data_IF_052654110627
#
_entry.id   IF_052654110627
#
_cell.length_a   1.000
_cell.length_b   1.000
_cell.length_c   1.000
_cell.angle_alpha   90.00
_cell.angle_beta   90.00
_cell.angle_gamma   90.00
#
_symmetry.space_group_name_H-M   'P 1'
#
loop_
_entity.id
_entity.type
_entity.pdbx_description
1 polymer ?
#
# COMPACT_ATOMS: atom_id res chain seq x y z
N UNK A 1 3.47 8.08 -7.36
CA UNK A 1 2.89 9.73 -7.06
C UNK A 1 4.60 10.22 -6.20
N UNK A 2 4.43 10.01 -5.00
CA UNK A 2 6.03 10.45 -4.33
C UNK A 2 7.08 10.47 -4.98
N UNK A 3 7.76 9.34 -5.97
CA UNK A 3 8.70 9.33 -6.75
C UNK A 3 8.60 10.09 -7.56
N UNK A 4 7.21 10.26 -8.13
CA UNK A 4 7.30 11.38 -9.71
C UNK A 4 7.22 13.12 -8.71
N UNK A 5 6.54 13.23 -7.78
CA UNK A 5 6.50 14.55 -7.17
C UNK A 5 7.88 14.74 -6.80
N UNK A 6 8.94 13.77 -6.34
CA UNK A 6 10.26 13.92 -5.83
C UNK A 6 11.18 13.99 -7.42
N UNK A 7 10.76 13.77 -8.27
CA UNK A 7 12.00 13.58 -9.25
C UNK A 7 11.75 14.71 -10.18
N UNK A 8 10.08 15.14 -10.33
CA UNK A 8 9.80 16.47 -11.19
C UNK A 8 9.85 17.73 -10.06
N UNK A 9 10.32 17.45 -8.90
CA UNK A 9 10.27 19.06 -8.10
C UNK A 9 9.02 19.41 -7.88
N UNK A 10 7.84 18.49 -8.03
CA UNK A 10 6.48 18.83 -7.48
C UNK A 10 6.32 19.13 -6.43
N UNK A 11 5.31 20.32 -5.50
CA UNK A 11 5.17 20.19 -4.41
C UNK A 11 3.92 18.99 -3.88
N UNK A 12 3.97 18.72 -2.64
CA UNK A 12 3.64 17.69 -2.39
C UNK A 12 3.43 17.72 -0.96
N UNK A 13 1.67 17.89 -0.55
CA UNK A 13 1.88 17.34 1.34
C UNK A 13 0.78 16.49 0.84
N UNK A 14 0.70 15.54 2.23
CA UNK A 14 0.10 14.32 2.30
C UNK A 14 -0.17 13.79 3.59
N UNK A 15 -1.82 13.81 3.54
CA UNK A 15 -2.73 13.62 4.97
C UNK A 15 -3.03 12.42 5.14
N UNK A 16 -3.17 11.38 6.21
CA UNK A 16 -3.38 10.19 6.65
C UNK A 16 -4.71 10.41 7.94
N UNK A 17 -5.68 10.27 7.31
CA UNK A 17 -7.12 10.44 7.77
C UNK A 17 -7.36 9.30 8.75
N UNK A 18 -7.66 9.40 10.09
CA UNK A 18 -7.76 8.53 10.86
C UNK A 18 -9.26 8.59 11.51
N UNK A 19 -10.28 7.53 11.28
CA UNK A 19 -11.78 7.93 12.05
C UNK A 19 -11.35 6.63 13.56
N UNK A 20 -12.66 8.00 14.22
CA UNK A 20 -12.65 6.69 15.06
C UNK A 20 -14.01 5.63 15.23
N UNK A 21 -13.77 4.40 15.27
CA UNK A 21 -14.31 3.75 15.41
C UNK A 21 -15.62 3.72 14.14
N UNK A 22 -14.76 3.82 12.85
CA UNK A 22 -15.23 4.03 11.30
C UNK A 22 -16.65 3.18 11.53
N UNK A 23 -15.81 1.98 11.10
CA UNK A 23 -17.45 1.14 11.10
C UNK A 23 -18.79 0.76 12.00
N UNK A 24 -18.26 1.41 13.02
CA UNK A 24 -19.50 1.60 14.51
C UNK A 24 -19.97 2.79 14.57
N UNK A 25 -19.17 3.67 13.67
CA UNK A 25 -19.99 4.77 14.12
C UNK A 25 -20.62 5.44 12.90
N UNK A 26 -20.76 4.96 11.49
CA UNK A 26 -21.53 5.52 10.21
C UNK A 26 -23.08 5.18 10.81
N UNK A 27 -23.60 6.40 9.95
CA UNK A 27 -25.39 6.01 10.48
C UNK A 27 -25.51 5.47 9.56
N UNK A 28 -26.82 4.62 10.06
CA UNK A 28 -27.16 3.40 8.23
C UNK A 28 -28.04 4.15 7.78
N UNK A 29 -28.89 5.75 7.98
CA UNK A 29 -29.05 6.35 6.80
C UNK A 29 -28.11 7.23 5.92
N UNK A 30 -27.09 7.39 6.28
CA UNK A 30 -25.63 7.57 5.29
C UNK A 30 -25.51 6.69 4.45
N UNK A 31 -25.51 4.98 4.95
CA UNK A 31 -25.39 4.30 4.26
C UNK A 31 -26.62 4.29 3.35
N UNK A 32 -27.69 4.42 3.39
CA UNK A 32 -28.94 3.85 2.44
C UNK A 32 -28.83 4.69 1.53
N UNK A 33 -28.60 6.04 2.12
CA UNK A 33 -28.58 7.21 0.81
C UNK A 33 -27.35 7.29 0.03
N UNK A 34 -26.43 6.47 0.55
CA UNK A 34 -25.37 6.22 -0.73
C UNK A 34 -25.67 4.83 -1.34
N UNK A 35 -26.46 4.09 -1.14
CA UNK A 35 -26.70 3.42 -1.80
C UNK A 35 -27.32 3.28 -2.70
N UNK A 36 -28.50 4.15 -2.56
CA UNK A 36 -29.82 4.87 -3.37
C UNK A 36 -28.95 5.79 -4.87
N UNK A 37 -28.00 6.54 -4.21
CA UNK A 37 -27.55 7.50 -4.93
C UNK A 37 -26.49 6.88 -5.89
N UNK A 38 -26.14 5.95 -5.57
CA UNK A 38 -25.30 4.62 -6.59
C UNK A 38 -26.30 3.45 -7.17
N UNK A 39 -27.42 4.26 -7.81
CA UNK A 39 -28.64 3.16 -8.22
C UNK A 39 -28.69 1.56 -8.12
N UNK A 40 -28.52 1.15 -6.55
CA UNK A 40 -28.85 -0.17 -6.22
C UNK A 40 -30.52 -0.61 -6.76
N UNK A 41 -30.22 -1.71 -7.70
CA UNK A 41 -31.54 -2.27 -7.79
C UNK A 41 -32.76 -2.16 -6.45
N UNK A 42 -33.96 -1.69 -6.28
CA UNK A 42 -34.95 -1.63 -5.49
C UNK A 42 -34.74 -2.59 -4.94
N UNK A 43 -35.18 -3.77 -5.09
CA UNK A 43 -35.42 -5.25 -4.48
C UNK A 43 -33.92 -5.22 -3.41
N UNK A 44 -32.84 -5.07 -3.97
CA UNK A 44 -31.90 -5.02 -3.37
C UNK A 44 -31.33 -4.29 -2.24
N UNK A 45 -31.96 -3.02 -2.55
CA UNK A 45 -32.23 -1.56 -1.75
C UNK A 45 -33.07 -2.16 -0.29
N UNK A 46 -34.37 -2.44 -0.64
CA UNK A 46 -35.35 -3.01 0.12
C UNK A 46 -34.89 -3.99 1.36
N UNK A 47 -34.14 -5.69 0.66
CA UNK A 47 -33.65 -5.66 1.65
C UNK A 47 -32.89 -5.90 2.35
N UNK A 48 -31.80 -4.93 1.78
CA UNK A 48 -30.58 -3.97 2.63
C UNK A 48 -31.19 -3.21 3.82
N UNK A 49 -31.91 -2.60 3.18
CA UNK A 49 -32.83 -1.34 3.86
C UNK A 49 -33.65 -2.59 5.63
N UNK A 50 -34.09 -3.70 5.57
CA UNK A 50 -35.04 -4.40 6.15
C UNK A 50 -33.81 -5.57 7.14
N UNK A 51 -32.46 -5.45 6.53
CA UNK A 51 -31.53 -6.39 7.39
C UNK A 51 -31.24 -5.17 8.44
N UNK A 52 -31.17 -3.95 8.10
CA UNK A 52 -30.45 -2.95 8.78
C UNK A 52 -31.30 -2.31 9.69
N UNK A 53 -32.59 -2.74 9.48
CA UNK A 53 -33.48 -1.59 10.46
C UNK A 53 -34.27 -3.08 11.79
N UNK A 54 -33.89 -2.16 12.79
CA UNK A 54 -35.14 -3.10 13.91
C UNK A 54 -33.95 -4.07 14.41
N UNK A 55 -32.38 -3.80 14.31
CA UNK A 55 -31.68 -4.80 14.80
C UNK A 55 -31.53 -4.28 15.94
N UNK A 56 -31.02 -5.60 16.87
CA UNK A 56 -30.62 -5.41 18.57
C UNK A 56 -29.82 -6.57 18.82
N UNK A 57 -28.97 -6.26 19.67
CA UNK A 57 -28.10 -7.40 20.30
C UNK A 57 -28.45 -7.71 21.47
N UNK A 58 -28.57 -8.83 22.16
CA UNK A 58 -29.19 -9.42 23.31
C UNK A 58 -27.93 -9.90 24.21
N UNK A 59 -27.47 -9.42 25.26
CA UNK A 59 -26.83 -9.50 26.28
C UNK A 59 -27.48 -10.69 27.28
N UNK A 60 -26.69 -11.76 27.48
CA UNK A 60 -26.54 -12.66 28.43
C UNK A 60 -25.88 -12.59 29.34
N UNK A 61 -25.48 -12.37 30.47
CA UNK A 61 -24.38 -12.40 31.84
C UNK A 61 -25.62 -12.99 32.66
N UNK A 62 -25.45 -12.66 34.02
CA UNK A 62 -26.07 -13.90 35.25
C UNK A 62 -27.16 -13.69 35.71
N UNK A 63 -28.37 -13.25 34.55
CA UNK A 63 -30.09 -12.99 34.88
C UNK A 63 -30.85 -12.64 33.57
N UNK A 64 -31.89 -11.54 33.84
CA UNK A 64 -32.71 -11.52 32.49
C UNK A 64 -31.75 -10.86 31.41
N UNK A 65 -31.86 -11.47 30.05
CA UNK A 65 -31.17 -11.06 28.94
C UNK A 65 -31.46 -9.54 29.02
N UNK A 66 -30.52 -9.01 28.83
CA UNK A 66 -30.61 -6.94 27.82
C UNK A 66 -30.57 -6.41 26.40
N UNK A 67 -31.54 -6.17 26.12
CA UNK A 67 -31.43 -5.70 24.55
C UNK A 67 -30.84 -4.28 24.75
N UNK A 68 -30.20 -4.46 23.40
CA UNK A 68 -29.21 -3.14 22.71
C UNK A 68 -29.87 -2.99 21.67
N UNK A 69 -30.71 -2.06 21.25
CA UNK A 69 -30.92 -1.46 20.00
C UNK A 69 -29.58 -0.90 19.09
N UNK A 70 -29.72 -1.26 17.82
CA UNK A 70 -28.89 -1.09 16.99
C UNK A 70 -29.23 0.05 15.97
N UNK A 71 -28.32 1.29 16.42
CA UNK A 71 -28.91 2.14 14.96
C UNK A 71 -28.19 2.92 14.54
N UNK A 72 -26.92 2.63 14.90
CA UNK A 72 -25.89 2.89 13.83
C UNK A 72 -24.98 1.38 13.86
N UNK A 73 -23.90 1.84 12.82
CA UNK A 73 -22.91 0.78 12.53
C UNK A 73 -23.31 -0.11 11.13
N UNK A 74 -22.24 -0.37 10.67
CA UNK A 74 -22.28 -1.62 9.47
C UNK A 74 -21.23 -2.77 10.46
N UNK A 75 -22.15 -3.75 10.52
CA UNK A 75 -21.37 -4.99 11.21
C UNK A 75 -20.56 -5.67 10.81
N UNK A 76 -19.06 -5.32 11.99
CA UNK A 76 -18.11 -5.96 11.65
C UNK A 76 -17.90 -7.49 11.49
N UNK A 77 -16.99 -7.96 10.60
CA UNK A 77 -16.98 -9.16 10.43
C UNK A 77 -18.07 -10.08 9.14
N UNK A 78 -19.23 -9.12 8.53
CA UNK A 78 -19.89 -9.21 7.88
C UNK A 78 -18.79 -8.96 6.63
N UNK A 79 -19.35 -10.26 5.54
CA UNK A 79 -19.12 -9.86 4.17
C UNK A 79 -19.06 -8.46 3.35
N UNK A 80 -20.06 -8.07 3.90
CA UNK A 80 -21.06 -6.70 2.82
C UNK A 80 -20.23 -5.61 3.88
N UNK A 81 -20.19 -5.34 4.52
CA UNK A 81 -20.24 -4.64 5.41
C UNK A 81 -18.63 -2.95 4.72
N UNK A 82 -17.96 -3.69 4.59
CA UNK A 82 -16.56 -3.25 3.74
C UNK A 82 -17.15 -2.35 2.66
N UNK A 83 -18.07 -3.37 1.82
CA UNK A 83 -18.35 -2.32 0.35
C UNK A 83 -19.69 -1.29 0.91
N UNK A 84 -20.24 -1.47 2.15
CA UNK A 84 -21.17 -0.20 2.19
C UNK A 84 -20.58 0.59 3.25
N UNK A 85 -19.73 0.26 3.41
CA UNK A 85 -18.57 1.32 4.34
C UNK A 85 -17.88 2.18 2.91
N UNK A 86 -17.23 1.26 2.11
CA UNK A 86 -16.82 1.89 0.79
C UNK A 86 -17.52 2.99 0.35
N UNK A 87 -19.05 2.55 -0.14
CA UNK A 87 -19.72 3.30 -0.87
C UNK A 87 -20.44 4.70 -0.05
N UNK A 88 -20.23 4.49 1.06
CA UNK A 88 -20.64 5.45 1.86
C UNK A 88 -19.60 6.70 1.78
N UNK A 89 -18.35 6.36 1.68
CA UNK A 89 -17.29 7.06 1.82
C UNK A 89 -17.04 7.84 0.58
N UNK A 90 -17.27 7.13 -0.65
CA UNK A 90 -17.07 7.12 -1.63
C UNK A 90 -18.16 8.60 -2.41
N UNK A 91 -19.30 8.29 -1.29
CA UNK A 91 -20.38 9.45 -1.91
C UNK A 91 -20.33 10.84 -0.95
N UNK A 92 -19.38 10.46 0.24
CA UNK A 92 -18.66 11.68 0.85
C UNK A 92 -18.18 12.38 0.28
N UNK A 93 -17.29 11.40 -0.25
CA UNK A 93 -15.65 12.32 -0.80
C UNK A 93 -16.39 12.70 -2.38
N UNK A 94 -17.33 12.22 -3.22
CA UNK A 94 -18.24 13.04 -4.17
C UNK A 94 -19.14 14.33 -3.98
N UNK A 95 -19.58 14.45 -2.76
CA UNK A 95 -20.15 15.80 -2.45
C UNK A 95 -18.62 16.99 -1.96
N UNK A 96 -17.89 16.61 -2.42
CA UNK A 96 -16.42 17.73 -1.36
C UNK A 96 -16.06 18.11 -2.82
N UNK A 97 -16.35 19.36 -3.25
CA UNK A 97 -15.81 19.96 -4.49
C UNK A 97 -14.26 20.74 -3.75
N UNK A 98 -13.11 19.75 -3.92
CA UNK A 98 -11.99 20.29 -3.86
C UNK A 98 -11.16 20.77 -4.98
N UNK A 99 -11.17 21.81 -4.88
CA UNK A 99 -10.13 22.81 -6.46
C UNK A 99 -8.88 22.15 -6.19
N UNK A 100 -7.92 21.87 -5.57
CA UNK A 100 -6.66 21.57 -4.81
C UNK A 100 -6.77 19.91 -5.67
N UNK A 101 -5.01 19.61 -4.73
CA UNK A 101 -4.74 18.48 -5.31
C UNK A 101 -3.86 18.52 -6.56
N UNK A 102 -3.44 17.05 -6.84
CA UNK A 102 -2.58 16.39 -7.46
C UNK A 102 -2.41 16.93 -9.31
N UNK A 103 -2.54 17.66 -10.15
CA UNK A 103 -3.08 17.32 -11.44
C UNK A 103 -1.95 16.45 -12.41
N UNK A 104 -2.83 15.20 -12.59
CA UNK A 104 -2.42 13.58 -13.49
C UNK A 104 -3.31 13.64 -14.63
N UNK A 105 -2.85 14.09 -15.70
CA UNK A 105 -3.51 13.78 -16.85
C UNK A 105 -4.55 14.41 -17.01
N UNK A 106 -4.90 15.79 -16.69
CA UNK A 106 -5.91 16.88 -17.15
C UNK A 106 -6.79 16.49 -16.28
N UNK A 107 -6.94 15.44 -14.81
CA UNK A 107 -7.76 15.38 -14.14
C UNK A 107 -6.84 15.28 -12.34
N UNK A 108 -7.28 15.84 -11.06
CA UNK A 108 -6.85 15.95 -10.09
C UNK A 108 -6.82 14.80 -8.96
N UNK A 109 -5.84 14.16 -8.86
CA UNK A 109 -6.01 13.86 -7.36
C UNK A 109 -5.84 13.95 -6.39
N UNK A 110 -7.07 14.43 -5.78
CA UNK A 110 -7.49 15.06 -4.07
C UNK A 110 -7.41 14.20 -3.42
N UNK A 111 -7.54 12.36 -3.27
CA UNK A 111 -7.20 11.87 -1.76
C UNK A 111 -7.32 10.52 -2.58
N UNK A 112 -7.56 9.43 -1.85
CA UNK A 112 -7.26 8.03 -2.09
C UNK A 112 -8.18 7.51 -0.86
N UNK A 113 -9.01 6.68 -0.58
CA UNK A 113 -9.56 6.22 0.39
C UNK A 113 -9.57 4.68 0.12
N UNK A 114 -9.00 4.06 1.46
CA UNK A 114 -9.29 2.24 1.41
C UNK A 114 -9.89 2.22 2.88
N UNK A 115 -10.74 1.52 2.81
CA UNK A 115 -11.95 1.61 3.67
C UNK A 115 -11.73 2.50 4.95
N UNK A 116 -11.55 2.60 6.05
CA UNK A 116 -11.38 3.58 7.03
C UNK A 116 -9.97 4.80 6.81
N UNK A 117 -9.06 3.88 6.32
CA UNK A 117 -7.42 4.55 6.24
C UNK A 117 -8.12 5.64 4.47
N UNK A 118 -7.79 7.35 4.87
CA UNK A 118 -7.80 7.63 4.00
C UNK A 118 -6.19 9.05 3.52
N UNK A 119 -6.22 9.14 2.55
CA UNK A 119 -4.63 10.05 2.11
C UNK A 119 -5.40 10.91 1.29
N UNK A 120 -5.16 12.23 1.91
CA UNK A 120 -5.68 13.53 1.17
C UNK A 120 -4.14 13.87 0.31
N UNK A 121 -4.25 14.51 -0.64
CA UNK A 121 -3.42 15.12 -1.45
C UNK A 121 -3.24 16.57 -1.53
N UNK A 122 -2.52 17.56 -1.47
CA UNK A 122 -2.36 19.21 -1.83
C UNK A 122 -1.00 19.42 -2.58
N UNK A 123 -0.79 20.69 -2.53
CA UNK A 123 0.42 21.24 -3.02
C UNK A 123 0.77 22.08 -2.13
N UNK A 124 0.00 22.12 -0.91
CA UNK A 124 0.60 23.30 -0.03
C UNK A 124 -0.28 22.38 2.09
N UNK A 125 0.52 23.15 2.90
CA UNK A 125 -0.18 23.15 4.08
C UNK A 125 -1.57 23.89 3.98
N UNK A 126 -1.41 25.00 3.92
CA UNK A 126 -2.90 25.50 3.75
C UNK A 126 -4.27 25.41 2.94
N UNK A 127 -3.79 24.61 1.66
CA UNK A 127 -5.00 23.65 0.83
C UNK A 127 -4.94 22.68 1.71
N UNK A 128 -4.38 21.80 2.59
CA UNK A 128 -4.19 20.80 3.31
C UNK A 128 -5.66 20.74 4.37
N UNK A 129 -4.99 22.28 5.49
CA UNK A 129 -6.00 22.45 6.21
C UNK A 129 -7.40 22.64 5.60
N UNK A 130 -7.79 23.54 5.03
CA UNK A 130 -9.29 23.87 3.72
C UNK A 130 -9.51 22.26 3.78
N UNK A 131 -9.18 21.33 3.26
CA UNK A 131 -9.35 19.73 3.09
C UNK A 131 -9.95 19.50 4.00
N UNK A 132 -9.04 19.54 5.18
CA UNK A 132 -9.52 18.92 6.44
C UNK A 132 -10.77 19.22 7.40
N UNK A 133 -11.25 20.54 6.84
CA UNK A 133 -12.26 21.46 8.15
C UNK A 133 -13.13 20.93 6.73
N UNK A 134 -13.31 21.10 5.66
CA UNK A 134 -14.63 20.47 4.92
C UNK A 134 -14.33 19.45 4.88
N UNK A 135 -13.73 18.34 5.10
CA UNK A 135 -13.78 16.57 5.31
C UNK A 135 -14.85 16.47 6.81
N UNK A 136 -14.16 17.27 8.00
CA UNK A 136 -14.61 16.77 8.96
C UNK A 136 -16.04 17.33 9.11
N UNK A 137 -16.71 18.51 8.41
CA UNK A 137 -17.81 19.35 8.40
C UNK A 137 -18.88 17.95 7.78
N UNK A 138 -18.11 17.93 6.52
CA UNK A 138 -19.00 16.31 6.13
C UNK A 138 -18.92 15.32 6.84
N UNK A 139 -18.14 14.92 6.80
CA UNK A 139 -18.01 13.15 7.82
C UNK A 139 -19.07 13.49 8.59
N UNK A 140 -19.49 14.48 9.46
CA UNK A 140 -19.82 14.35 10.96
C UNK A 140 -21.74 14.49 10.46
N UNK A 141 -22.19 14.53 9.67
CA UNK A 141 -23.30 14.52 8.74
C UNK A 141 -23.12 13.08 8.59
N UNK A 142 -22.39 12.34 8.47
CA UNK A 142 -22.70 10.56 8.15
C UNK A 142 -22.06 9.72 9.53
N UNK A 143 -22.12 10.49 10.64
CA UNK A 143 -21.67 10.24 11.88
C UNK A 143 -20.14 9.69 12.21
N UNK A 144 -19.48 9.55 11.34
CA UNK A 144 -17.71 9.79 11.10
C UNK A 144 -17.46 11.00 12.11
N UNK A 145 -16.29 11.14 13.11
CA UNK A 145 -15.42 11.65 13.78
C UNK A 145 -13.67 11.45 13.21
N UNK A 146 -13.25 12.29 12.53
CA UNK A 146 -11.64 12.28 12.71
C UNK A 146 -11.35 12.32 14.11
N UNK A 147 -10.14 11.35 13.90
CA UNK A 147 -9.44 11.30 15.30
C UNK A 147 -7.80 11.88 15.02
N UNK A 148 -8.06 13.23 15.63
CA UNK A 148 -6.87 14.44 15.39
C UNK A 148 -5.49 13.81 16.01
N UNK A 149 -6.10 13.25 16.99
CA UNK A 149 -4.44 12.70 17.62
C UNK A 149 -3.84 11.69 16.57
N UNK A 150 -4.87 10.75 15.70
CA UNK A 150 -3.56 9.94 15.39
C UNK A 150 -3.58 10.33 13.38
N UNK A 151 -4.68 11.20 13.51
CA UNK A 151 -4.09 11.93 12.00
C UNK A 151 -3.30 12.30 11.83
N UNK A 152 -1.96 12.39 10.55
CA UNK A 152 -0.78 12.60 10.49
C UNK A 152 -0.82 13.31 9.33
N UNK A 153 0.30 14.43 8.94
CA UNK A 153 0.68 14.75 7.51
C UNK A 153 1.64 14.75 7.18
N UNK A 154 2.59 15.35 6.04
CA UNK A 154 3.93 14.61 6.07
C UNK A 154 3.88 15.82 4.59
N UNK A 155 4.78 16.61 4.31
CA UNK A 155 5.13 17.35 3.23
C UNK A 155 6.70 16.94 2.48
N UNK A 156 6.99 17.23 1.30
CA UNK A 156 8.42 17.58 0.78
C UNK A 156 9.09 18.93 1.16
N UNK A 157 10.16 18.80 0.69
CA UNK A 157 11.43 20.31 1.38
C UNK A 157 10.56 21.28 0.20
N UNK A 158 9.76 21.22 -1.17
CA UNK A 158 9.28 21.87 -1.90
C UNK A 158 8.05 22.98 -1.15
N UNK A 159 7.33 21.95 -0.61
CA UNK A 159 6.41 23.01 0.74
C UNK A 159 6.61 23.99 1.42
N UNK A 160 6.39 25.14 1.75
CA UNK A 160 6.77 26.09 2.34
C UNK A 160 5.73 25.08 4.27
N UNK A 161 7.06 25.96 4.89
CA UNK A 161 6.62 25.39 6.59
C UNK A 161 5.25 25.71 6.60
N UNK A 162 4.13 25.00 7.04
CA UNK A 162 2.90 25.88 7.67
C UNK A 162 2.24 24.68 8.66
N UNK A 163 1.31 25.15 9.82
CA UNK A 163 1.13 24.39 10.83
C UNK A 163 -0.34 24.23 10.53
N UNK A 164 -0.93 23.19 10.55
CA UNK A 164 -2.60 22.83 10.53
C UNK A 164 -2.65 22.99 11.60
N UNK A 165 -4.07 23.32 12.05
CA UNK A 165 -4.90 23.94 13.60
C UNK A 165 -6.64 23.36 12.72
N UNK A 166 -7.11 22.22 13.20
CA UNK A 166 -7.98 21.81 13.28
C UNK A 166 -9.32 21.73 14.58
N UNK A 167 -9.80 22.95 15.16
CA UNK A 167 -10.94 23.11 15.95
C UNK A 167 -9.64 23.45 17.18
N UNK A 168 -9.20 24.09 16.80
CA UNK A 168 -7.74 25.02 18.23
C UNK A 168 -6.29 23.15 17.96
N UNK A 169 -7.07 22.17 17.95
CA UNK A 169 -5.97 21.13 17.78
C UNK A 169 -4.64 21.08 16.66
N UNK A 170 -3.83 21.08 17.15
CA UNK A 170 -2.75 21.06 15.68
C UNK A 170 -2.59 19.24 15.48
N UNK A 171 -2.58 19.42 14.00
CA UNK A 171 -1.89 17.96 13.37
C UNK A 171 -0.81 18.01 13.26
N UNK A 172 -0.14 16.95 13.74
CA UNK A 172 1.43 16.48 13.71
C UNK A 172 1.70 16.38 12.52
N UNK A 173 3.07 17.28 11.93
CA UNK A 173 3.49 17.06 11.04
C UNK A 173 4.84 15.61 10.99
N UNK A 174 4.87 14.87 10.07
CA UNK A 174 5.77 13.54 10.39
C UNK A 174 6.78 13.34 8.99
N UNK A 175 8.52 13.20 9.48
CA UNK A 175 8.97 13.31 8.13
C UNK A 175 8.54 11.63 7.95
N UNK A 176 7.95 10.86 8.53
CA UNK A 176 7.78 9.32 8.08
C UNK A 176 6.01 8.54 8.43
N UNK A 177 5.54 8.31 7.58
CA UNK A 177 4.34 7.68 8.30
C UNK A 177 4.03 5.90 7.98
N UNK A 178 3.82 4.92 8.32
CA UNK A 178 3.11 3.68 7.81
C UNK A 178 2.19 3.40 7.44
N UNK A 179 1.67 3.76 6.16
CA UNK A 179 0.28 3.70 5.31
C UNK A 179 0.26 2.06 4.61
N UNK A 180 -1.00 1.57 4.94
CA UNK A 180 -1.49 0.41 4.51
C UNK A 180 0.09 -0.48 4.53
N UNK A 181 0.65 -0.67 6.02
CA UNK A 181 1.70 -1.66 6.17
C UNK A 181 3.03 -1.30 5.20
N UNK A 182 2.73 0.18 5.02
CA UNK A 182 4.25 0.15 4.19
C UNK A 182 4.61 1.96 4.85
N UNK A 183 6.00 2.10 5.14
CA UNK A 183 6.40 3.18 5.45
C UNK A 183 6.77 4.03 4.61
N UNK A 184 6.18 5.31 4.19
CA UNK A 184 6.64 6.27 3.24
C UNK A 184 6.76 7.43 3.74
N UNK A 185 7.59 7.78 3.19
CA UNK A 185 8.66 9.45 3.42
C UNK A 185 9.18 9.82 2.78
N UNK A 186 9.20 11.17 2.51
CA UNK A 186 9.92 12.36 1.32
C UNK A 186 11.66 11.63 1.29
N UNK A 187 12.12 11.44 2.12
CA UNK A 187 13.54 11.62 2.02
C UNK A 187 14.57 10.41 2.09
N UNK A 188 13.70 8.96 2.62
CA UNK A 188 14.24 7.92 2.62
C UNK A 188 13.27 6.30 2.67
N UNK A 189 12.18 7.07 1.84
CA UNK A 189 11.22 6.19 1.52
C UNK A 189 11.79 4.70 1.55
N UNK A 190 12.90 4.15 0.67
CA UNK A 190 13.29 2.98 0.37
C UNK A 190 14.19 2.23 1.72
N UNK A 191 15.24 2.96 2.32
CA UNK A 191 15.99 2.52 3.55
C UNK A 191 15.33 2.41 4.54
N UNK A 192 14.15 2.73 5.12
CA UNK A 192 13.37 2.59 6.01
C UNK A 192 12.57 1.74 5.94
N UNK A 193 11.85 1.67 5.18
CA UNK A 193 11.10 0.22 4.99
C UNK A 193 11.83 -1.05 4.75
N UNK A 194 12.94 -0.71 4.12
CA UNK A 194 13.95 -2.57 3.76
C UNK A 194 14.21 -2.42 5.34
N UNK A 195 14.42 -1.59 6.40
CA UNK A 195 15.39 -1.99 7.69
C UNK A 195 13.55 -2.31 8.43
N UNK A 196 12.53 -2.09 8.47
CA UNK A 196 11.44 -2.51 9.03
C UNK A 196 11.04 -3.98 8.24
N UNK A 197 11.04 -4.22 6.94
CA UNK A 197 10.72 -5.00 6.45
C UNK A 197 12.06 -6.38 6.64
N UNK A 198 13.24 -6.14 7.06
CA UNK A 198 13.86 -7.43 7.87
C UNK A 198 13.73 -7.60 9.08
N UNK A 199 13.27 -6.33 9.65
CA UNK A 199 13.05 -6.45 10.94
C UNK A 199 11.92 -7.71 11.42
N UNK A 200 10.78 -7.32 10.45
CA UNK A 200 9.59 -8.11 10.40
C UNK A 200 9.33 -9.74 10.06
N UNK A 201 10.52 -9.88 9.29
CA UNK A 201 11.34 -11.17 8.74
C UNK A 201 11.78 -11.93 10.10
N UNK A 202 12.72 -11.29 10.68
CA UNK A 202 13.62 -11.89 11.73
C UNK A 202 12.49 -11.86 12.98
N UNK A 203 11.12 -10.78 13.34
CA UNK A 203 10.07 -11.05 13.97
C UNK A 203 9.35 -12.73 13.54
N UNK A 204 9.04 -12.77 12.30
CA UNK A 204 8.60 -13.84 12.09
C UNK A 204 9.29 -15.26 12.05
N UNK A 205 10.80 -15.31 11.90
CA UNK A 205 12.06 -16.08 12.69
C UNK A 205 11.81 -16.85 13.79
N UNK A 206 11.99 -15.55 14.65
CA UNK A 206 12.10 -16.03 15.93
C UNK A 206 11.00 -16.31 17.05
N UNK A 207 9.78 -16.56 16.03
CA UNK A 207 8.18 -16.92 16.55
C UNK A 207 7.90 -18.27 16.07
N UNK A 208 9.19 -18.51 15.35
CA UNK A 208 9.11 -19.93 14.87
C UNK A 208 10.14 -20.73 14.92
N UNK A 209 11.13 -19.96 15.46
CA UNK A 209 12.33 -20.30 15.74
C UNK A 209 12.77 -22.11 16.41
N UNK A 210 11.62 -22.33 17.17
CA UNK A 210 12.06 -23.81 17.82
C UNK A 210 11.64 -24.47 16.89
N UNK A 211 10.94 -24.58 16.14
CA UNK A 211 10.42 -25.79 14.91
C UNK A 211 11.46 -25.05 13.96
N UNK A 212 11.94 -24.30 13.39
CA UNK A 212 13.04 -23.95 12.23
C UNK A 212 14.27 -24.99 12.89
N UNK A 213 14.24 -24.74 14.26
CA UNK A 213 15.67 -25.21 14.52
C UNK A 213 15.41 -26.95 14.89
N UNK A 214 14.64 -27.48 15.15
CA UNK A 214 14.46 -28.80 15.37
C UNK A 214 15.15 -29.35 14.36
N UNK A 215 15.92 -30.58 15.15
CA UNK A 215 16.71 -31.43 14.14
C UNK A 215 15.86 -32.22 13.39
N UNK A 216 14.60 -32.66 14.40
CA UNK A 216 13.96 -33.72 13.88
C UNK A 216 13.08 -33.32 12.62
N UNK A 217 13.03 -32.07 12.41
CA UNK A 217 11.67 -31.65 12.06
C UNK A 217 12.34 -31.38 10.08
N UNK A 218 11.48 -32.33 9.34
CA UNK A 218 12.17 -32.30 7.57
C UNK A 218 12.22 -31.30 7.05
N UNK A 219 13.86 -30.95 6.17
CA UNK A 219 13.87 -29.90 5.62
C UNK A 219 12.91 -29.34 4.80
N UNK A 220 11.75 -29.92 4.52
CA UNK A 220 10.67 -29.61 3.31
C UNK A 220 9.60 -28.88 4.06
N UNK A 221 9.24 -29.09 5.11
CA UNK A 221 8.33 -28.43 5.88
C UNK A 221 9.09 -27.37 6.58
N UNK A 222 10.36 -26.86 6.93
CA UNK A 222 10.91 -25.69 7.24
C UNK A 222 10.88 -24.86 5.95
N UNK A 223 10.95 -25.40 4.80
CA UNK A 223 11.22 -24.46 4.04
C UNK A 223 9.61 -23.78 3.25
N UNK A 224 8.74 -24.58 3.71
CA UNK A 224 7.09 -24.26 3.47
C UNK A 224 6.68 -23.22 4.50
N UNK A 225 7.27 -23.55 5.60
CA UNK A 225 7.60 -22.41 6.82
C UNK A 225 8.30 -20.80 6.58
N UNK A 226 9.16 -21.41 5.79
CA UNK A 226 9.86 -20.00 5.68
C UNK A 226 9.08 -19.48 4.32
N UNK A 227 8.46 -20.33 3.18
CA UNK A 227 8.25 -19.43 2.49
C UNK A 227 6.62 -19.36 2.75
N UNK A 228 5.93 -19.65 3.47
CA UNK A 228 4.26 -19.11 3.89
C UNK A 228 4.80 -17.90 5.15
N UNK A 229 5.60 -18.00 6.01
CA UNK A 229 5.83 -17.04 7.08
C UNK A 229 7.32 -15.84 7.05
N UNK A 230 8.38 -16.10 6.34
CA UNK A 230 9.12 -15.46 6.78
C UNK A 230 9.25 -14.58 5.36
N UNK A 231 9.60 -15.42 4.31
CA UNK A 231 9.76 -14.51 3.01
C UNK A 231 8.46 -13.71 2.50
N UNK A 232 7.00 -13.71 3.00
CA UNK A 232 5.87 -12.82 2.68
C UNK A 232 6.22 -11.53 3.41
N UNK A 233 7.01 -11.78 4.67
CA UNK A 233 6.82 -11.17 5.94
C UNK A 233 8.36 -9.49 5.20
N UNK A 234 9.39 -10.67 4.93
CA UNK A 234 10.55 -9.77 4.12
C UNK A 234 10.24 -8.97 2.88
N UNK A 235 9.19 -9.68 1.95
CA UNK A 235 8.86 -8.81 0.58
C UNK A 235 7.37 -8.27 0.45
N UNK A 236 6.64 -7.90 1.68
CA UNK A 236 5.32 -6.98 1.44
C UNK A 236 6.00 -5.98 0.99
N UNK A 237 4.84 -5.79 0.17
CA UNK A 237 4.85 -4.15 -0.61
C UNK A 237 5.95 -4.13 -1.74
N UNK A 238 7.07 -5.08 -1.94
CA UNK A 238 8.36 -5.17 -2.87
C UNK A 238 7.62 -5.12 -4.27
N UNK A 239 6.56 -5.56 -4.61
CA UNK A 239 5.89 -5.12 -6.08
C UNK A 239 5.86 -3.38 -6.04
N UNK A 240 5.75 -2.52 -5.66
CA UNK A 240 5.60 -1.04 -5.86
C UNK A 240 6.80 -0.50 -5.65
N UNK A 241 7.85 -1.52 -5.06
CA UNK A 241 9.25 -0.58 -5.02
C UNK A 241 10.21 -0.17 -6.34
N UNK A 242 11.05 0.99 -6.21
CA UNK A 242 12.15 0.88 -7.08
C UNK A 242 13.31 -0.13 -6.54
N UNK A 243 13.63 -0.70 -7.22
CA UNK A 243 14.71 -2.26 -6.33
C UNK A 243 16.23 -1.26 -6.97
N UNK A 244 16.95 -1.11 -5.88
CA UNK A 244 18.08 -0.44 -5.91
C UNK A 244 19.23 -1.84 -6.12
N UNK A 245 20.47 -2.01 -6.13
CA UNK A 245 21.22 -2.62 -5.74
C UNK A 245 21.55 -3.17 -4.36
N UNK A 246 21.68 -1.78 -3.56
CA UNK A 246 21.57 -1.62 -1.67
C UNK A 246 20.53 -2.82 -1.23
N UNK A 247 19.43 -2.42 -1.77
CA UNK A 247 18.35 -3.05 -1.56
C UNK A 247 17.85 -4.45 -1.87
N UNK A 248 18.69 -4.93 -2.56
CA UNK A 248 18.88 -6.41 -2.85
C UNK A 248 19.96 -7.04 -2.04
N UNK A 249 20.69 -6.30 -1.79
CA UNK A 249 22.04 -6.80 -0.91
C UNK A 249 21.67 -7.26 0.26
N UNK A 250 20.95 -5.94 0.99
CA UNK A 250 20.48 -6.06 2.43
C UNK A 250 19.30 -7.08 2.78
N UNK A 251 18.43 -7.57 1.68
CA UNK A 251 17.25 -8.69 1.48
C UNK A 251 18.20 -10.11 1.72
N UNK A 252 18.79 -10.20 0.23
CA UNK A 252 20.12 -11.42 0.67
C UNK A 252 20.62 -11.59 1.40
N UNK A 253 21.40 -10.84 2.03
CA UNK A 253 22.15 -11.00 3.21
C UNK A 253 21.27 -11.31 4.39
N UNK A 254 20.02 -10.81 4.59
CA UNK A 254 18.95 -11.11 5.70
C UNK A 254 18.21 -12.74 5.30
N UNK A 255 18.42 -13.09 4.16
CA UNK A 255 18.04 -14.32 3.66
C UNK A 255 18.94 -15.36 3.94
N UNK A 256 20.49 -15.17 3.45
CA UNK A 256 21.44 -16.32 4.32
C UNK A 256 21.82 -15.92 5.43
N UNK A 257 21.10 -15.08 6.12
CA UNK A 257 21.68 -15.12 7.31
C UNK A 257 19.99 -16.48 8.24
N UNK A 258 19.03 -16.09 7.80
CA UNK A 258 18.03 -17.15 8.14
C UNK A 258 18.45 -18.46 7.94
N UNK A 259 18.69 -18.64 6.34
CA UNK A 259 18.73 -20.23 6.10
C UNK A 259 20.09 -20.89 6.78
N UNK A 260 21.24 -20.07 6.62
CA UNK A 260 22.56 -20.28 7.55
C UNK A 260 22.01 -20.69 9.22
N UNK A 261 21.05 -19.93 9.96
CA UNK A 261 20.52 -20.36 11.22
C UNK A 261 20.04 -21.50 11.36
N UNK A 262 19.06 -21.20 10.13
CA UNK A 262 18.18 -22.91 9.81
C UNK A 262 19.14 -24.13 9.78
N UNK A 263 20.26 -24.37 8.82
CA UNK A 263 21.02 -25.04 8.43
C UNK A 263 22.10 -25.75 9.58
N UNK A 264 22.07 -24.81 10.44
CA UNK A 264 23.47 -24.87 11.66
C UNK A 264 24.88 -24.70 10.74
N UNK A 265 24.57 -23.82 9.51
CA UNK A 265 25.90 -24.01 9.33
C UNK A 265 26.31 -22.23 9.08
N UNK A 266 27.65 -22.24 9.86
CA UNK A 266 28.84 -20.40 10.05
C UNK A 266 29.16 -20.26 8.60
N UNK A 267 29.39 -18.98 8.94
CA UNK A 267 30.53 -18.20 7.52
C UNK A 267 31.52 -18.74 7.44
N UNK A 268 32.45 -19.97 8.90
CA UNK A 268 33.74 -20.27 8.97
C UNK A 268 33.82 -21.82 8.15
N UNK A 269 32.33 -22.53 7.92
CA UNK A 269 32.18 -24.07 7.05
C UNK A 269 32.66 -23.54 5.23
N UNK A 270 32.55 -22.28 5.04
CA UNK A 270 32.57 -21.84 3.62
C UNK A 270 31.50 -22.33 2.91
N UNK A 271 30.47 -23.31 3.31
CA UNK A 271 29.45 -23.32 2.09
C UNK A 271 28.65 -22.28 1.43
N UNK A 272 28.62 -22.53 0.18
CA UNK A 272 27.91 -21.35 -0.73
C UNK A 272 26.62 -21.31 -0.35
N UNK A 273 26.02 -19.91 -0.42
CA UNK A 273 24.56 -19.86 -0.43
C UNK A 273 23.54 -20.54 -1.54
N UNK A 274 24.23 -20.93 -2.46
CA UNK A 274 23.67 -21.36 -3.61
C UNK A 274 23.35 -23.19 -3.45
N UNK A 275 24.65 -23.37 -2.93
CA UNK A 275 24.49 -25.19 -2.30
C UNK A 275 23.29 -25.42 -0.77
N UNK A 276 23.93 -23.62 0.23
CA UNK A 276 22.43 -24.15 0.96
C UNK A 276 20.99 -24.22 0.46
N UNK A 277 21.02 -23.28 -0.42
CA UNK A 277 19.53 -23.64 -1.57
C UNK A 277 18.98 -24.84 -1.91
N UNK A 278 20.32 -25.19 -2.63
CA UNK A 278 20.12 -26.79 -3.26
C UNK A 278 19.61 -27.71 -2.31
N UNK A 279 20.23 -27.88 -0.87
CA UNK A 279 19.84 -28.59 0.24
C UNK A 279 18.58 -28.17 0.88
N UNK A 280 17.72 -27.06 0.75
CA UNK A 280 16.76 -26.78 1.64
C UNK A 280 15.70 -26.66 0.88
N UNK A 281 16.16 -26.46 -0.45
CA UNK A 281 14.91 -25.57 -1.26
C UNK A 281 14.03 -24.60 -1.08
N UNK A 282 14.98 -23.58 -0.52
CA UNK A 282 14.36 -22.35 -0.45
C UNK A 282 14.89 -21.42 -1.62
N UNK A 283 13.54 -20.54 -1.99
CA UNK A 283 13.67 -19.41 -3.43
C UNK A 283 14.43 -18.43 -3.02
N UNK A 284 15.23 -18.27 -3.85
CA UNK A 284 16.19 -16.83 -3.71
C UNK A 284 14.97 -15.72 -3.54
N UNK A 285 15.49 -14.79 -3.18
CA UNK A 285 14.92 -13.58 -2.59
C UNK A 285 14.81 -12.54 -3.72
N UNK A 286 15.75 -12.20 -4.68
CA UNK A 286 16.03 -11.69 -5.53
C UNK A 286 15.71 -12.51 -6.96
N UNK A 287 15.41 -13.14 -7.14
CA UNK A 287 14.28 -14.06 -7.79
C UNK A 287 12.76 -14.02 -7.72
N UNK A 288 12.43 -13.87 -6.23
CA UNK A 288 10.65 -13.74 -6.03
C UNK A 288 10.56 -12.65 -6.12
N UNK A 289 11.51 -11.28 -5.48
CA UNK A 289 11.73 -10.41 -5.80
C UNK A 289 10.79 -9.45 -7.06
N UNK A 290 12.08 -9.78 -8.70
CA UNK A 290 11.43 -9.63 -9.64
C UNK A 290 10.62 -10.29 -10.10
N UNK A 291 10.01 -11.63 -9.86
CA UNK A 291 8.91 -12.63 -10.01
C UNK A 291 7.51 -11.38 -9.68
N UNK A 292 7.90 -10.94 -8.21
CA UNK A 292 6.36 -10.57 -8.17
C UNK A 292 6.19 -8.88 -8.82
N UNK A 293 7.35 -8.42 -8.78
CA UNK A 293 7.31 -7.03 -9.35
C UNK A 293 7.04 -7.40 -10.77
N UNK A 294 7.37 -8.70 -11.83
CA UNK A 294 6.82 -8.80 -13.02
C UNK A 294 5.17 -8.99 -12.91
N UNK A 295 4.92 -9.68 -12.13
CA UNK A 295 3.42 -10.19 -11.75
C UNK A 295 2.50 -9.32 -11.78
N UNK A 296 2.96 -8.03 -10.80
CA UNK A 296 2.66 -7.03 -10.66
C UNK A 296 2.69 -5.79 -12.03
N UNK A 297 3.89 -5.51 -12.46
CA UNK A 297 3.87 -4.60 -13.80
C UNK A 297 2.44 -5.25 -14.92
N UNK A 298 2.75 -6.78 -14.53
CA UNK A 298 1.81 -7.51 -16.11
C UNK A 298 0.17 -6.76 -15.34
N UNK A 299 -0.16 -7.17 -14.13
CA UNK A 299 -1.35 -6.13 -13.76
C UNK A 299 -1.54 -5.16 -14.04
N UNK A 300 -0.66 -4.45 -13.73
CA UNK A 300 -1.03 -2.98 -13.67
C UNK A 300 -1.26 -2.43 -15.35
N UNK A 301 -0.19 -3.15 -16.22
CA UNK A 301 -0.40 -2.89 -17.59
C UNK A 301 -2.32 -3.26 -18.14
N UNK A 302 -2.63 -4.33 -17.90
CA UNK A 302 -3.63 -4.75 -18.16
C UNK A 302 -5.19 -4.67 -17.97
N UNK A 303 -4.91 -3.01 -16.79
CA UNK A 303 -5.78 -2.75 -16.23
C UNK A 303 -6.80 -1.91 -17.27
N UNK A 304 -8.06 -1.67 -17.44
CA UNK A 304 -8.43 -1.45 -18.76
C UNK A 304 -9.71 0.12 -18.23
N UNK A 305 -10.10 -0.17 -16.88
CA UNK A 305 -10.39 1.11 -16.07
C UNK A 305 -9.30 2.05 -16.13
N UNK A 306 -10.15 3.29 -15.76
CA UNK A 306 -9.17 4.50 -15.71
C UNK A 306 -8.93 5.07 -14.35
N UNK A 307 -8.38 3.82 -13.65
CA UNK A 307 -8.14 4.57 -11.92
C UNK A 307 -6.92 4.54 -11.70
N UNK A 308 -6.19 5.40 -10.51
CA UNK A 308 -5.08 5.88 -10.61
C UNK A 308 -3.88 5.04 -10.48
N UNK A 309 -3.61 4.15 -10.28
CA UNK A 309 -2.46 2.97 -10.91
C UNK A 309 -2.39 3.27 -12.03
N UNK A 310 -2.89 3.09 -13.33
CA UNK A 310 -2.51 2.78 -14.28
C UNK A 310 -2.22 4.49 -14.98
N UNK A 311 -2.94 5.29 -14.45
CA UNK A 311 -2.86 6.86 -14.59
C UNK A 311 -1.16 7.13 -14.35
N UNK A 312 -1.02 7.35 -13.00
CA UNK A 312 0.32 7.80 -12.44
C UNK A 312 1.10 6.69 -13.12
N UNK A 313 1.30 5.56 -13.63
CA UNK A 313 2.70 4.52 -14.10
C UNK A 313 2.73 5.12 -15.59
N UNK A 314 1.55 5.82 -16.03
CA UNK A 314 1.82 6.41 -17.82
C UNK A 314 2.29 7.73 -17.06
N UNK A 315 2.14 8.72 -16.67
CA UNK A 315 1.75 10.26 -16.58
C UNK A 315 3.62 9.93 -16.26
N UNK A 316 3.70 11.22 -17.28
CA UNK A 316 4.78 11.95 -18.00
C UNK A 316 4.71 13.21 -18.27
N UNK A 317 5.07 13.89 -17.36
CA UNK A 317 4.15 15.23 -17.31
C UNK A 317 5.34 15.79 -18.38
N UNK A 318 5.00 17.21 -19.17
CA UNK A 318 5.62 17.90 -19.84
C UNK A 318 6.61 19.22 -19.37
N UNK A 319 5.79 19.86 -18.25
CA UNK A 319 6.28 20.74 -17.18
C UNK A 319 5.31 19.96 -15.88
N UNK A 320 6.97 20.62 -14.76
CA UNK A 320 8.20 20.73 -14.83
C UNK A 320 9.23 20.00 -14.86
N UNK A 321 10.03 20.22 -15.73
CA UNK A 321 11.41 19.27 -15.98
C UNK A 321 12.27 18.43 -15.20
N UNK A 322 12.20 17.79 -15.14
CA UNK A 322 13.06 16.95 -13.95
C UNK A 322 14.27 17.97 -14.11
N UNK A 323 15.38 18.18 -12.64
CA UNK A 323 16.44 18.40 -12.51
C UNK A 323 18.23 17.98 -13.65
N UNK A 324 18.39 17.96 -14.17
CA UNK A 324 20.06 17.95 -14.58
C UNK A 324 20.35 17.10 -13.06
N UNK A 325 21.01 15.56 -14.10
CA UNK A 325 21.90 14.91 -13.15
C UNK A 325 21.49 13.37 -13.21
N UNK A 326 22.10 12.56 -12.73
CA UNK A 326 21.85 10.72 -12.59
C UNK A 326 20.06 10.85 -11.82
N UNK A 327 19.54 10.05 -12.98
CA UNK A 327 18.67 9.92 -13.02
C UNK A 327 17.82 8.72 -11.67
N UNK A 328 16.89 8.76 -10.36
CA UNK A 328 17.38 8.01 -9.26
C UNK A 328 16.30 6.71 -10.24
N UNK A 329 16.68 5.13 -8.96
CA UNK A 329 15.97 4.43 -10.06
C UNK A 329 14.49 4.55 -9.93
N UNK A 330 13.58 4.46 -10.76
CA UNK A 330 12.25 4.64 -10.99
C UNK A 330 11.53 2.95 -10.64
N UNK A 331 10.58 2.84 -10.02
CA UNK A 331 9.95 1.42 -10.18
C UNK A 331 9.38 0.74 -11.56
N UNK A 332 9.25 1.79 -12.47
CA UNK A 332 9.42 0.92 -14.22
C UNK A 332 10.96 0.60 -14.50
N UNK A 333 12.07 1.06 -13.62
CA UNK A 333 12.95 1.17 -14.28
C UNK A 333 13.60 -0.18 -15.17
N UNK A 334 13.14 -0.55 -14.36
CA UNK A 334 13.73 -2.53 -15.17
C UNK A 334 12.74 -2.95 -16.60
N UNK A 335 11.57 -2.54 -15.77
CA UNK A 335 10.92 -3.11 -17.45
C UNK A 335 11.38 -2.06 -18.97
N UNK A 336 11.41 -1.10 -18.37
CA UNK A 336 11.95 0.19 -19.35
C UNK A 336 13.29 -0.19 -19.82
N UNK A 337 14.58 -0.30 -19.59
CA UNK A 337 15.39 -0.77 -19.69
C UNK A 337 15.75 -2.09 -20.20
N UNK A 338 14.85 -2.77 -20.22
CA UNK A 338 14.73 -4.07 -20.86
C UNK A 338 13.54 -4.11 -22.34
N UNK A 339 12.67 -3.32 -21.98
CA UNK A 339 11.84 -3.49 -22.84
C UNK A 339 11.70 -2.58 -23.40
N UNK A 340 11.93 -0.96 -23.43
CA UNK A 340 11.84 0.00 -23.46
C UNK A 340 10.53 1.16 -23.21
N UNK A 341 10.45 2.34 -23.71
CA UNK A 341 8.94 2.93 -23.29
C UNK A 341 7.90 2.04 -23.45
N UNK A 342 7.73 1.47 -24.03
CA UNK A 342 6.34 1.05 -24.44
C UNK A 342 6.20 -0.66 -24.05
N UNK A 343 6.76 -1.14 -22.73
CA UNK A 343 6.77 -2.10 -22.32
C UNK A 343 5.22 -2.78 -21.56
N UNK A 344 3.91 -1.45 -21.55
CA UNK A 344 3.10 -1.68 -21.01
C UNK A 344 2.59 -2.45 -22.40
N UNK A 345 2.59 -1.92 -23.76
CA UNK A 345 1.84 -2.98 -24.68
C UNK A 345 2.20 -4.01 -24.85
N UNK A 346 3.80 -4.59 -24.58
CA UNK A 346 4.08 -6.14 -24.32
C UNK A 346 3.57 -6.34 -23.53
N UNK A 347 3.44 -6.06 -22.20
CA UNK A 347 2.72 -6.87 -20.74
C UNK A 347 0.82 -7.10 -21.06
N UNK A 348 0.32 -6.39 -22.47
CA UNK A 348 -0.84 -6.75 -22.73
C UNK A 348 -1.57 -7.93 -22.88
N UNK A 349 -0.06 -8.85 -23.99
CA UNK A 349 0.41 -10.12 -24.15
C UNK A 349 0.81 -10.89 -22.65
N UNK A 350 -0.20 -11.77 -21.95
CA UNK A 350 0.21 -12.79 -20.95
C UNK A 350 1.00 -13.68 -21.41
N UNK A 351 0.68 -14.23 -22.31
CA UNK A 351 1.89 -15.28 -23.01
C UNK A 351 3.37 -14.60 -23.33
N UNK A 352 3.62 -13.82 -24.14
CA UNK A 352 4.82 -13.20 -23.84
C UNK A 352 5.18 -12.08 -22.48
N UNK A 353 4.57 -12.19 -21.76
CA UNK A 353 4.85 -11.17 -20.47
C UNK A 353 5.34 -12.38 -19.54
N UNK A 354 4.60 -13.46 -19.26
CA UNK A 354 4.77 -14.50 -18.50
C UNK A 354 6.63 -14.71 -18.58
N UNK A 355 7.47 -15.06 -20.11
CA UNK A 355 8.77 -14.92 -20.44
C UNK A 355 9.77 -14.47 -19.90
N UNK A 356 8.82 -13.21 -19.92
CA UNK A 356 10.05 -11.82 -19.53
C UNK A 356 11.20 -12.41 -17.83
N UNK A 357 12.07 -12.18 -18.03
CA UNK A 357 13.31 -12.00 -16.73
C UNK A 357 13.35 -10.94 -16.46
N UNK A 358 12.77 -10.40 -15.72
CA UNK A 358 12.89 -9.15 -15.29
C UNK A 358 14.62 -8.68 -14.19
N UNK A 359 15.27 -9.91 -14.23
CA UNK A 359 16.52 -9.49 -13.57
C UNK A 359 17.73 -9.58 -14.31
N UNK A 360 17.43 -9.71 -15.79
CA UNK A 360 18.41 -9.08 -16.83
C UNK A 360 18.92 -7.37 -16.90
N UNK A 361 17.98 -7.17 -16.30
CA UNK A 361 18.03 -5.06 -16.44
C UNK A 361 19.14 -4.79 -16.56
N UNK A 362 19.77 -5.31 -15.49
CA UNK A 362 21.41 -4.79 -14.82
C UNK A 362 22.56 -5.56 -16.26
N UNK A 363 22.21 -6.48 -16.50
CA UNK A 363 23.38 -6.75 -17.67
C UNK A 363 23.58 -5.73 -18.31
N UNK A 364 24.85 -5.01 -18.72
CA UNK A 364 25.06 -4.30 -20.29
C UNK A 364 24.23 -4.61 -21.16
N UNK A 365 23.66 -3.81 -22.28
CA UNK A 365 23.52 -4.46 -23.03
C UNK A 365 24.49 -4.96 -24.22
N UNK A 366 24.41 -6.24 -24.20
CA UNK A 366 25.57 -6.79 -25.17
C UNK A 366 26.18 -5.71 -26.42
N UNK A 367 26.99 -5.35 -26.12
CA UNK A 367 27.07 -4.34 -27.65
C UNK A 367 26.92 -5.45 -28.85
N UNK A 368 26.01 -5.46 -29.64
CA UNK A 368 25.67 -5.37 -30.94
C UNK A 368 26.64 -4.99 -31.93
N UNK A 369 28.13 -6.71 -31.74
CA UNK A 369 29.29 -6.56 -32.57
C UNK A 369 28.86 -5.73 -34.13
N UNK A 370 29.30 -4.60 -34.30
CA UNK A 370 29.34 -4.38 -36.15
C UNK A 370 30.35 -5.55 -36.50
N UNK A 371 29.74 -6.16 -37.19
CA UNK A 371 30.04 -6.72 -38.47
C UNK A 371 29.69 -6.51 -39.34
#
# INVERSE_FOLDING_TARGET
LVEKCNELQIPLCLAFVDYKKAFDSVERNAVLNALDKCGVNPNYFDLLTEMTTGCSTEIKLFGDPCYINICKRVRQGDTTSPKLFAVTLETLFSELDWDGGIRVDGERLTHLPFADDCVLFAHSGLELQDKFLQLQVESKKIGLEMNLSKTKWMRNSLCRESRINIEGQIIEEVGSYVYLGQQLSFTDNIVGECSRRRNAAWFSFNRRRTSLLDANLPMKIKADLFHSTILPALLYGLDCWPITKAVEDKLSVTQRSVERRICKISLRDQVTSDEIRRRTGFTDVVQEIYKRKQKWAGHVARIRDNRWTTRLTCWDPLDPKRPRGRPKTRWAGPMVKLLGQLWMRRAQDWKSWSEVDLRGWRKPRGGVGSR
#
